data_IF_821985573659
#
_entry.id   IF_821985573659
#
_cell.length_a   1.000
_cell.length_b   1.000
_cell.length_c   1.000
_cell.angle_alpha   90.00
_cell.angle_beta   90.00
_cell.angle_gamma   90.00
#
_symmetry.space_group_name_H-M   'P 1'
#
loop_
_entity.id
_entity.type
_entity.pdbx_description
1 polymer ?
#
# COMPACT_ATOMS: atom_id res chain seq x y z
N UNK A 1 -4.16 -18.11 14.92
CA UNK A 1 -5.12 -17.57 16.10
C UNK A 1 -5.33 -16.49 16.28
N UNK A 2 -6.30 -15.85 15.65
CA UNK A 2 -6.78 -13.97 16.75
C UNK A 2 -7.46 -14.55 17.91
N UNK A 3 -7.22 -13.29 18.94
CA UNK A 3 -7.57 -13.27 20.16
C UNK A 3 -8.04 -12.07 20.67
N UNK A 4 -8.84 -11.71 21.34
CA UNK A 4 -9.13 -10.28 21.75
C UNK A 4 -8.25 -9.45 22.65
N UNK A 5 -7.80 -9.14 23.13
CA UNK A 5 -6.92 -8.15 24.34
C UNK A 5 -7.74 -7.27 24.67
N UNK A 6 -7.35 -7.69 26.44
CA UNK A 6 -8.43 -6.88 26.84
C UNK A 6 -7.13 -5.35 27.84
N UNK A 7 -8.04 -4.27 28.41
CA UNK A 7 -7.16 -2.87 28.34
C UNK A 7 -6.04 -3.45 28.92
N UNK A 8 -5.94 -4.30 30.11
CA UNK A 8 -4.95 -4.33 30.76
C UNK A 8 -3.81 -5.10 30.00
N UNK A 9 -3.99 -5.54 29.50
CA UNK A 9 -2.91 -6.49 28.60
C UNK A 9 -2.35 -5.91 27.70
N UNK A 10 -3.18 -5.07 26.89
CA UNK A 10 -3.22 -4.40 25.62
C UNK A 10 -2.15 -3.05 26.06
N UNK A 11 -2.46 -2.48 27.30
CA UNK A 11 -1.48 -1.14 27.50
C UNK A 11 0.12 -2.02 27.64
N UNK A 12 -0.25 -3.14 27.80
CA UNK A 12 1.08 -3.93 29.00
C UNK A 12 1.90 -3.77 27.69
N UNK A 13 1.46 -4.54 26.69
CA UNK A 13 1.93 -4.70 24.99
C UNK A 13 2.55 -3.53 24.30
N UNK A 14 1.30 -2.50 24.33
CA UNK A 14 1.71 -1.07 23.75
C UNK A 14 1.67 0.13 24.49
N UNK A 15 2.39 0.38 25.60
CA UNK A 15 2.09 1.33 26.34
C UNK A 15 2.11 2.73 26.04
N UNK A 16 2.18 2.91 24.60
CA UNK A 16 2.08 4.45 23.99
C UNK A 16 0.56 4.42 23.40
N UNK A 17 -0.73 3.42 23.54
CA UNK A 17 -1.62 3.56 23.33
C UNK A 17 -2.61 4.31 24.08
N UNK A 18 -3.08 5.41 23.55
CA UNK A 18 -4.08 6.43 24.13
C UNK A 18 -4.83 5.73 24.54
N UNK A 19 -5.24 6.39 25.90
CA UNK A 19 -6.04 5.80 27.20
C UNK A 19 -7.60 5.49 26.83
N UNK A 20 -7.87 5.45 26.21
CA UNK A 20 -9.26 4.97 25.09
C UNK A 20 -9.47 3.73 24.69
N UNK A 21 -8.36 2.99 24.79
CA UNK A 21 -8.23 2.37 24.29
C UNK A 21 -8.50 0.73 25.01
N UNK A 22 -9.62 0.07 25.14
CA UNK A 22 -9.91 -0.50 25.81
C UNK A 22 -10.08 -1.98 25.72
N UNK A 23 -9.55 -2.53 24.70
CA UNK A 23 -9.31 -4.10 23.84
C UNK A 23 -9.07 -3.66 22.42
N UNK A 24 -8.31 -4.65 21.99
CA UNK A 24 -7.66 -4.80 20.49
C UNK A 24 -8.24 -6.31 19.88
N UNK A 25 -8.35 -6.82 18.48
CA UNK A 25 -8.07 -8.07 18.20
C UNK A 25 -6.33 -7.75 17.74
N UNK A 26 -5.66 -9.15 18.30
CA UNK A 26 -4.55 -9.11 18.30
C UNK A 26 -4.19 -10.60 17.02
N UNK A 27 -3.72 -10.08 16.23
CA UNK A 27 -3.16 -11.25 15.16
C UNK A 27 -1.12 -11.50 15.39
N UNK A 28 -0.93 -12.69 16.20
CA UNK A 28 0.37 -12.54 16.43
C UNK A 28 1.20 -13.02 15.76
N UNK A 29 0.30 -13.63 14.42
CA UNK A 29 1.59 -14.08 12.88
C UNK A 29 1.53 -13.31 12.22
N UNK A 30 0.96 -11.99 12.41
CA UNK A 30 0.91 -10.73 11.47
C UNK A 30 2.46 -10.26 11.51
N UNK A 31 3.30 -9.84 10.46
CA UNK A 31 4.05 -9.13 10.55
C UNK A 31 4.59 -8.02 9.39
N UNK A 32 5.91 -7.53 9.36
CA UNK A 32 5.99 -6.10 8.66
C UNK A 32 6.59 -6.22 7.38
N UNK A 33 7.11 -6.28 6.57
CA UNK A 33 7.80 -6.00 5.21
C UNK A 33 8.33 -5.05 4.88
N UNK A 34 9.58 -4.93 4.28
CA UNK A 34 9.90 -3.67 3.56
C UNK A 34 9.35 -4.27 2.13
N UNK A 35 8.23 -3.19 1.25
CA UNK A 35 8.25 -3.96 0.21
C UNK A 35 8.78 -3.67 -1.19
N UNK A 36 9.96 -2.64 -0.85
CA UNK A 36 10.97 -2.23 -1.95
C UNK A 36 11.46 -3.52 -2.29
N UNK A 37 12.48 -4.21 -0.74
CA UNK A 37 13.03 -5.60 -0.86
C UNK A 37 12.09 -6.80 -0.90
N UNK A 38 11.01 -6.71 -0.62
CA UNK A 38 10.67 -7.62 -0.90
C UNK A 38 9.79 -7.92 -2.47
N UNK A 39 9.53 -6.84 -3.42
CA UNK A 39 9.64 -6.86 -4.61
C UNK A 39 11.03 -7.05 -5.39
N UNK A 40 11.48 -6.58 -4.75
CA UNK A 40 13.06 -6.85 -5.57
C UNK A 40 13.67 -8.43 -5.30
N UNK A 41 13.07 -8.92 -4.67
CA UNK A 41 13.57 -9.96 -3.87
C UNK A 41 12.84 -11.22 -5.31
N UNK A 42 11.49 -10.71 -5.12
CA UNK A 42 10.65 -11.64 -6.04
C UNK A 42 10.99 -11.15 -7.54
N UNK A 43 11.53 -9.89 -7.68
CA UNK A 43 12.14 -10.06 -9.43
C UNK A 43 13.62 -10.56 -9.60
N UNK A 44 13.98 -10.53 -8.52
CA UNK A 44 15.53 -11.30 -8.58
C UNK A 44 15.17 -12.90 -9.03
N UNK A 45 14.57 -13.11 -8.03
CA UNK A 45 13.95 -14.93 -8.24
C UNK A 45 13.59 -14.96 -9.29
N UNK A 46 12.79 -14.27 -10.09
CA UNK A 46 12.01 -14.50 -11.08
C UNK A 46 13.01 -14.94 -12.42
N UNK A 47 13.76 -13.98 -12.47
CA UNK A 47 15.29 -13.56 -13.46
C UNK A 47 16.16 -14.95 -13.28
N UNK A 48 16.43 -15.27 -12.31
CA UNK A 48 17.31 -16.39 -12.10
C UNK A 48 16.29 -17.96 -11.87
N UNK A 49 15.20 -18.06 -12.15
CA UNK A 49 13.94 -18.88 -13.05
C UNK A 49 14.25 -18.68 -14.67
N UNK A 50 14.76 -18.10 -14.96
CA UNK A 50 14.41 -17.84 -16.18
C UNK A 50 13.69 -16.86 -17.01
N UNK A 51 12.97 -16.17 -16.32
CA UNK A 51 12.00 -14.61 -16.79
C UNK A 51 12.97 -13.72 -17.06
N UNK A 52 12.45 -13.18 -17.97
CA UNK A 52 13.33 -12.36 -18.96
C UNK A 52 12.40 -11.07 -18.45
N UNK A 53 13.29 -9.72 -17.86
CA UNK A 53 12.72 -9.06 -17.40
C UNK A 53 12.65 -7.61 -18.18
N UNK A 54 11.76 -7.20 -19.27
CA UNK A 54 11.83 -6.12 -19.86
C UNK A 54 11.67 -4.94 -19.60
N UNK A 55 12.83 -4.10 -19.06
CA UNK A 55 12.42 -2.70 -18.37
C UNK A 55 11.88 -1.44 -19.37
N UNK A 56 11.25 -0.36 -18.68
CA UNK A 56 11.17 0.73 -19.49
C UNK A 56 10.52 0.48 -20.96
N UNK A 57 9.36 -0.63 -21.20
CA UNK A 57 9.09 -1.37 -22.40
C UNK A 57 7.35 -0.95 -22.12
N UNK A 58 6.81 -0.44 -22.60
CA UNK A 58 5.24 -0.25 -22.86
C UNK A 58 4.31 -1.05 -23.38
N UNK A 59 3.63 -1.93 -23.22
CA UNK A 59 2.75 -2.31 -23.64
C UNK A 59 1.63 -1.15 -24.27
N UNK A 60 1.52 -1.74 -25.70
CA UNK A 60 0.70 -0.62 -26.64
C UNK A 60 -0.42 -1.19 -27.56
N UNK A 61 -0.56 -2.47 -27.09
CA UNK A 61 -1.55 -3.42 -28.18
C UNK A 61 -1.57 -4.99 -27.59
N UNK A 62 -2.38 -5.46 -28.08
CA UNK A 62 -2.20 -7.10 -27.72
C UNK A 62 -3.34 -7.65 -28.63
N UNK A 63 -2.94 -8.08 -29.46
CA UNK A 63 -3.74 -9.28 -30.51
C UNK A 63 -3.60 -10.54 -30.15
N UNK A 64 -5.07 -10.94 -30.29
CA UNK A 64 -5.69 -12.27 -30.06
C UNK A 64 -5.28 -13.12 -31.42
N UNK A 65 -4.19 -14.36 -31.27
CA UNK A 65 -3.59 -15.18 -32.56
C UNK A 65 -5.05 -16.69 -32.24
N UNK A 66 -4.95 -17.48 -33.18
CA UNK A 66 -5.05 -18.96 -33.18
C UNK A 66 -4.98 -19.58 -31.48
N UNK A 67 -3.88 -19.34 -31.51
CA UNK A 67 -3.71 -20.30 -29.68
C UNK A 67 -2.33 -19.68 -29.07
N UNK A 68 -2.04 -18.32 -29.48
CA UNK A 68 -1.46 -17.34 -28.83
C UNK A 68 -1.79 -16.25 -28.22
N UNK A 69 -1.18 -14.88 -28.35
CA UNK A 69 -1.57 -13.53 -28.17
C UNK A 69 -0.27 -13.15 -28.49
N UNK A 70 -0.17 -12.08 -29.58
CA UNK A 70 0.97 -11.18 -29.93
C UNK A 70 0.49 -9.54 -28.90
N UNK A 71 1.88 -9.78 -28.41
CA UNK A 71 1.97 -8.11 -27.23
C UNK A 71 2.85 -7.34 -27.93
N UNK A 72 2.22 -6.39 -28.48
CA UNK A 72 3.32 -4.90 -29.06
C UNK A 72 3.82 -4.13 -27.95
N UNK A 73 4.23 -3.63 -28.64
CA UNK A 73 5.19 -2.67 -27.37
C UNK A 73 6.04 -1.74 -28.12
N UNK A 74 6.29 -0.42 -27.25
CA UNK A 74 7.25 0.50 -27.77
C UNK A 74 8.73 0.10 -28.20
N UNK A 75 8.76 -1.16 -28.11
CA UNK A 75 10.49 -1.76 -28.39
C UNK A 75 10.16 -2.85 -29.14
N UNK A 76 9.17 -3.14 -29.71
CA UNK A 76 8.96 -4.61 -30.87
C UNK A 76 7.83 -5.19 -29.87
N UNK A 77 7.18 -6.86 -30.89
CA UNK A 77 6.62 -7.58 -30.02
C UNK A 77 6.98 -8.59 -29.78
N UNK A 78 6.25 -8.82 -28.94
CA UNK A 78 6.63 -10.55 -27.62
C UNK A 78 4.92 -11.46 -28.37
N UNK A 79 5.76 -12.71 -28.23
CA UNK A 79 4.41 -13.69 -28.35
C UNK A 79 4.59 -14.67 -27.35
N UNK A 80 3.09 -14.52 -26.79
CA UNK A 80 2.78 -15.38 -25.52
C UNK A 80 1.70 -16.58 -25.74
N UNK A 81 1.11 -17.58 -25.51
CA UNK A 81 0.10 -18.39 -25.24
C UNK A 81 -0.89 -18.09 -24.23
N UNK A 82 0.08 -16.92 -23.31
CA UNK A 82 -0.76 -16.82 -21.85
C UNK A 82 -0.43 -15.33 -21.73
N UNK A 83 -1.11 -14.03 -21.14
CA UNK A 83 -1.27 -12.79 -20.84
C UNK A 83 -1.68 -12.53 -19.34
N UNK A 84 -1.02 -12.49 -18.04
CA UNK A 84 -1.25 -11.91 -17.14
C UNK A 84 -1.36 -9.86 -16.92
N UNK A 85 -2.67 -9.82 -16.79
CA UNK A 85 -2.56 -8.08 -16.38
C UNK A 85 -2.61 -7.86 -15.16
N UNK A 86 -1.13 -7.41 -14.98
CA UNK A 86 -0.99 -6.95 -13.48
C UNK A 86 -0.70 -5.35 -13.48
N UNK A 87 -1.41 -4.84 -14.03
CA UNK A 87 -0.85 -3.13 -14.45
C UNK A 87 -1.47 -2.25 -13.32
N UNK A 88 -1.56 -2.53 -12.26
CA UNK A 88 -2.30 -1.80 -11.03
C UNK A 88 -2.78 -0.78 -11.83
N UNK A 89 -2.86 0.22 -11.65
CA UNK A 89 -3.65 1.70 -11.65
C UNK A 89 -3.77 1.82 -13.24
N UNK A 90 -3.52 0.90 -14.09
CA UNK A 90 -3.73 1.20 -15.43
C UNK A 90 -4.04 -0.47 -15.82
N UNK A 91 -4.87 -1.26 -15.03
CA UNK A 91 -5.35 -2.67 -15.78
C UNK A 91 -6.16 -2.44 -16.41
N UNK A 92 -7.45 -1.66 -16.29
CA UNK A 92 -8.36 -1.14 -16.85
C UNK A 92 -8.15 -0.53 -18.44
N UNK A 93 -6.87 -0.19 -18.45
CA UNK A 93 -6.75 0.83 -19.86
C UNK A 93 -6.07 -0.92 -20.64
N UNK A 94 -5.03 -1.85 -19.93
CA UNK A 94 -4.35 -2.78 -20.60
C UNK A 94 -5.53 -3.94 -20.51
N UNK A 95 -6.78 -4.14 -19.63
CA UNK A 95 -7.98 -5.07 -20.17
C UNK A 95 -8.75 -4.60 -21.51
N UNK A 96 -8.86 -3.52 -21.78
CA UNK A 96 -9.56 -2.86 -22.87
C UNK A 96 -8.42 -2.83 -24.25
N UNK A 97 -7.06 -3.24 -24.12
CA UNK A 97 -6.49 -3.54 -25.23
C UNK A 97 -7.23 -4.91 -26.04
N UNK A 98 -7.91 -5.61 -25.24
CA UNK A 98 -7.97 -7.21 -25.65
C UNK A 98 -9.67 -7.56 -25.57
N UNK A 99 -10.44 -6.69 -24.88
CA UNK A 99 -11.58 -6.97 -24.60
C UNK A 99 -11.94 -5.68 -24.11
N UNK A 100 -13.98 -5.50 -24.41
CA UNK A 100 -14.69 -4.97 -23.82
C UNK A 100 -14.43 -3.96 -22.47
N UNK A 101 -14.65 -2.95 -22.41
CA UNK A 101 -14.63 -2.45 -20.99
C UNK A 101 -15.73 -2.81 -20.18
N UNK A 102 -15.29 -3.32 -18.68
CA UNK A 102 -16.16 -3.78 -18.15
C UNK A 102 -15.82 -3.73 -17.22
N UNK A 103 -15.26 -2.71 -16.67
CA UNK A 103 -14.61 -2.30 -15.30
C UNK A 103 -13.92 -0.99 -15.50
N UNK A 104 -13.98 -0.03 -14.07
CA UNK A 104 -12.88 1.07 -14.43
C UNK A 104 -12.40 0.64 -12.91
N UNK A 105 -10.43 1.64 -13.32
CA UNK A 105 -10.02 1.93 -11.43
C UNK A 105 -10.36 3.30 -11.35
N UNK A 106 -10.52 3.27 -9.94
CA UNK A 106 -10.60 4.04 -9.00
C UNK A 106 -9.73 4.53 -8.27
N UNK A 107 -8.83 5.44 -8.98
CA UNK A 107 -7.63 5.24 -8.05
C UNK A 107 -7.99 6.51 -6.97
N UNK A 108 -6.84 5.71 -5.86
CA UNK A 108 -6.97 5.87 -4.70
C UNK A 108 -5.51 6.29 -3.99
N UNK A 109 -5.17 7.77 -3.63
CA UNK A 109 -4.45 8.17 -3.15
C UNK A 109 -4.37 7.94 -1.87
N UNK A 110 -3.27 7.60 -1.19
CA UNK A 110 -2.90 7.37 0.19
C UNK A 110 -1.29 8.08 0.89
N UNK A 111 -1.67 8.98 1.71
CA UNK A 111 -0.18 9.54 2.36
C UNK A 111 -0.27 9.31 3.42
N UNK A 112 1.13 9.65 3.46
CA UNK A 112 1.58 8.73 4.79
C UNK A 112 2.99 10.16 5.09
N UNK A 113 3.20 9.96 6.97
CA UNK A 113 4.28 10.41 7.18
C UNK A 113 5.52 9.22 7.80
N UNK A 114 6.61 9.89 7.50
CA UNK A 114 7.49 8.70 7.94
C UNK A 114 8.07 9.52 8.67
N UNK A 115 8.27 9.27 10.27
CA UNK A 115 9.18 9.60 11.01
C UNK A 115 10.57 9.03 11.24
N UNK A 116 11.59 9.62 12.31
CA UNK A 116 12.82 8.90 12.29
C UNK A 116 12.73 7.82 13.08
N UNK A 117 14.25 7.09 13.02
CA UNK A 117 14.20 6.05 13.75
C UNK A 117 14.22 6.41 15.77
N UNK A 118 14.23 7.45 15.79
CA UNK A 118 13.87 7.72 17.47
C UNK A 118 12.48 7.37 17.90
N UNK A 119 11.73 7.72 17.06
CA UNK A 119 10.33 7.55 17.10
C UNK A 119 9.57 5.63 16.92
N UNK A 120 10.69 5.21 16.32
CA UNK A 120 10.88 3.83 15.63
C UNK A 120 10.14 2.96 17.16
N UNK A 121 10.44 2.93 17.92
CA UNK A 121 10.33 2.23 19.06
C UNK A 121 8.67 2.76 20.23
N UNK A 122 7.93 4.00 19.67
CA UNK A 122 6.98 3.85 19.95
C UNK A 122 6.07 2.86 19.61
N UNK A 123 6.17 2.33 19.55
CA UNK A 123 4.83 1.10 18.91
C UNK A 123 5.43 -0.04 18.91
N UNK A 124 5.28 -1.60 19.00
CA UNK A 124 6.01 -2.37 18.50
C UNK A 124 5.08 -3.34 17.54
N UNK A 125 4.10 -3.01 16.81
CA UNK A 125 3.09 -3.84 15.93
C UNK A 125 2.62 -2.64 15.68
N UNK A 126 2.11 -2.94 14.20
CA UNK A 126 1.05 -2.22 13.53
C UNK A 126 -0.18 -2.12 14.06
N UNK A 127 -0.98 -1.15 14.44
CA UNK A 127 -1.91 0.02 15.12
C UNK A 127 -3.10 -0.28 14.57
N UNK A 128 -3.67 -0.48 14.07
CA UNK A 128 -5.02 0.04 13.36
C UNK A 128 -6.15 0.40 14.48
N UNK A 129 -7.26 1.20 14.16
CA UNK A 129 -8.30 1.35 14.83
C UNK A 129 -9.54 0.51 14.08
N UNK A 130 -10.50 0.88 15.05
CA UNK A 130 -11.49 -0.05 14.47
C UNK A 130 -12.18 0.79 12.70
N UNK A 131 -12.50 -0.07 11.89
CA UNK A 131 -12.72 0.18 11.35
C UNK A 131 -14.05 0.96 11.22
N UNK A 132 -14.88 2.16 10.09
CA UNK A 132 -15.73 2.99 10.07
C UNK A 132 -16.21 2.49 8.77
N UNK A 133 -17.29 3.33 8.63
CA UNK A 133 -17.94 4.40 7.10
C UNK A 133 -16.76 5.01 6.21
N UNK A 134 -15.67 5.12 6.70
CA UNK A 134 -14.68 5.89 6.20
C UNK A 134 -13.18 4.82 5.72
N UNK A 135 -13.85 3.52 6.08
CA UNK A 135 -12.10 2.35 6.10
C UNK A 135 -11.52 1.98 7.32
N UNK A 136 -10.49 1.71 7.38
CA UNK A 136 -9.75 1.00 8.20
C UNK A 136 -8.97 2.54 9.32
N UNK A 137 -9.23 3.53 8.90
CA UNK A 137 -8.65 4.44 9.54
C UNK A 137 -6.88 4.74 8.90
N UNK A 138 -6.70 5.24 9.86
CA UNK A 138 -5.06 5.95 9.92
C UNK A 138 -4.15 5.31 10.88
N UNK A 139 -3.31 4.09 10.33
CA UNK A 139 -2.97 3.00 11.07
C UNK A 139 -1.22 4.32 11.62
N UNK A 140 -0.70 3.43 12.63
CA UNK A 140 0.20 3.50 13.31
C UNK A 140 1.72 2.51 13.44
N UNK A 141 2.28 2.53 12.86
CA UNK A 141 3.39 1.52 12.58
C UNK A 141 4.89 1.59 12.32
N UNK A 142 5.69 0.62 12.90
CA UNK A 142 7.01 0.77 12.81
C UNK A 142 7.00 -0.19 11.53
N UNK A 143 8.14 0.27 10.87
CA UNK A 143 8.79 0.04 9.66
C UNK A 143 9.76 -1.45 9.80
N UNK A 144 10.35 -1.69 8.69
CA UNK A 144 11.67 -2.68 8.93
C UNK A 144 12.54 -2.10 9.04
N UNK A 145 12.86 -1.20 8.79
CA UNK A 145 14.08 -0.18 8.81
C UNK A 145 14.42 0.50 9.97
N UNK A 146 13.25 0.46 10.81
CA UNK A 146 13.08 0.90 12.16
C UNK A 146 12.81 2.34 12.76
N UNK A 147 12.19 3.09 11.44
CA UNK A 147 11.44 4.31 11.23
C UNK A 147 9.98 4.05 11.82
N UNK A 148 9.08 4.56 12.15
CA UNK A 148 7.78 5.06 12.01
C UNK A 148 6.89 5.26 10.94
N UNK A 149 6.03 4.87 11.22
CA UNK A 149 5.53 5.34 9.77
C UNK A 149 3.76 5.51 10.02
N UNK A 150 3.03 7.16 9.72
CA UNK A 150 1.46 7.18 10.21
C UNK A 150 0.91 7.26 9.18
N UNK A 151 -0.11 6.79 8.68
CA UNK A 151 -0.75 6.86 7.66
C UNK A 151 -1.78 5.66 7.00
N UNK A 152 -2.22 5.22 6.07
CA UNK A 152 -2.46 6.51 5.11
C UNK A 152 -3.83 6.79 5.35
N UNK A 153 -4.15 7.77 5.10
CA UNK A 153 -5.58 8.65 4.37
C UNK A 153 -5.99 7.62 2.97
N UNK A 154 -7.15 8.23 2.85
CA UNK A 154 -7.71 7.84 1.06
C UNK A 154 -8.92 8.76 0.39
N UNK A 155 -8.01 9.56 -0.26
CA UNK A 155 -8.27 10.34 -1.54
C UNK A 155 -9.11 9.76 -2.84
N UNK A 156 -9.90 9.47 -3.37
CA UNK A 156 -9.63 9.37 -4.79
C UNK A 156 -9.50 10.32 -5.73
N UNK A 157 -9.00 10.13 -6.50
CA UNK A 157 -8.04 11.42 -7.28
C UNK A 157 -8.47 10.75 -8.77
N UNK A 158 -8.35 11.84 -9.85
CA UNK A 158 -8.18 11.55 -11.04
C UNK A 158 -7.60 11.01 -12.05
N UNK A 159 -6.30 11.81 -11.62
CA UNK A 159 -4.49 11.31 -11.88
C UNK A 159 -4.23 10.28 -11.16
N UNK A 160 -4.06 9.11 -12.01
CA UNK A 160 -3.35 7.63 -11.27
C UNK A 160 -2.08 7.82 -10.96
N UNK A 161 -1.48 9.04 -11.47
CA UNK A 161 -0.10 9.10 -11.52
C UNK A 161 0.68 10.07 -10.48
N UNK A 162 -0.85 11.02 -9.77
CA UNK A 162 -0.69 11.97 -8.81
C UNK A 162 -0.12 11.27 -7.14
N UNK A 163 1.43 11.15 -7.00
CA UNK A 163 2.07 10.94 -5.83
C UNK A 163 2.06 12.17 -4.88
N UNK A 164 1.33 13.50 -4.75
CA UNK A 164 1.77 14.28 -4.32
C UNK A 164 1.29 14.35 -2.73
N UNK A 165 1.83 14.93 -1.69
CA UNK A 165 1.26 15.03 -0.32
C UNK A 165 0.41 16.48 -0.37
N UNK A 166 -0.58 16.90 0.50
CA UNK A 166 -1.41 17.88 0.90
C UNK A 166 -1.26 18.24 2.07
N UNK A 167 -1.21 19.44 2.26
CA UNK A 167 -1.06 19.67 4.06
C UNK A 167 -2.41 19.78 4.81
N UNK A 168 -3.46 20.06 3.84
CA UNK A 168 -4.70 19.21 4.16
C UNK A 168 -4.52 17.98 4.97
N UNK A 169 -4.63 17.02 4.10
CA UNK A 169 -4.69 15.49 4.21
C UNK A 169 -3.45 14.95 5.73
N UNK A 170 -2.40 15.96 5.14
CA UNK A 170 -1.31 15.24 6.63
C UNK A 170 -1.75 15.96 7.61
N UNK A 171 -2.77 16.70 7.59
CA UNK A 171 -3.42 17.32 8.95
C UNK A 171 -4.57 16.58 9.27
N UNK A 172 -5.16 16.19 8.66
CA UNK A 172 -6.14 14.84 8.46
C UNK A 172 -5.65 13.48 9.47
N UNK A 173 -4.19 13.29 8.92
CA UNK A 173 -3.40 11.96 9.44
C UNK A 173 -3.29 12.12 10.57
N UNK A 174 -2.38 13.30 11.24
CA UNK A 174 -2.01 13.60 12.44
C UNK A 174 -3.54 13.31 13.43
N UNK A 175 -4.69 14.62 12.88
CA UNK A 175 -5.79 14.27 14.05
C UNK A 175 -6.15 12.94 14.16
N UNK A 176 -6.32 12.22 13.70
CA UNK A 176 -6.99 10.55 12.76
C UNK A 176 -5.71 10.18 13.34
N UNK A 177 -4.31 9.99 13.70
CA UNK A 177 -3.51 9.26 14.33
C UNK A 177 -3.85 9.41 15.89
N UNK A 178 -4.00 10.73 16.50
CA UNK A 178 -4.35 11.02 17.89
C UNK A 178 -4.96 10.15 18.96
N UNK A 179 -6.07 9.38 18.17
CA UNK A 179 -6.89 8.43 18.52
C UNK A 179 -6.33 6.95 19.11
N UNK A 180 -5.51 7.25 18.20
CA UNK A 180 -4.95 5.66 18.68
C UNK A 180 -3.24 6.26 19.46
N UNK A 181 -2.94 6.72 19.88
CA UNK A 181 -1.98 7.48 19.96
C UNK A 181 -1.50 8.58 19.86
N UNK A 182 -1.17 9.50 21.24
CA UNK A 182 -1.17 11.26 21.07
C UNK A 182 0.43 11.52 21.38
N UNK A 183 1.29 10.54 21.55
CA UNK A 183 2.74 10.61 21.77
C UNK A 183 4.00 10.73 20.27
N UNK A 184 3.10 10.66 19.10
CA UNK A 184 4.09 10.95 18.11
C UNK A 184 4.60 12.39 18.04
N UNK A 185 5.81 12.53 18.25
CA UNK A 185 6.29 13.70 18.07
C UNK A 185 6.64 14.08 16.45
N UNK A 186 5.86 14.54 15.65
CA UNK A 186 6.02 14.80 14.28
C UNK A 186 7.02 15.86 13.67
N UNK A 187 7.73 16.91 14.85
CA UNK A 187 8.51 17.37 14.58
C UNK A 187 9.89 16.03 14.34
N UNK A 188 9.89 15.27 14.33
CA UNK A 188 10.70 14.08 13.89
C UNK A 188 10.30 13.59 12.68
N UNK A 189 9.31 13.93 11.82
CA UNK A 189 8.83 13.52 10.72
C UNK A 189 10.62 13.94 9.46
N UNK A 190 10.64 13.21 8.63
CA UNK A 190 11.77 13.06 7.69
C UNK A 190 11.52 13.26 6.35
N UNK A 191 10.17 12.89 5.90
CA UNK A 191 9.52 12.52 4.77
C UNK A 191 7.92 12.42 4.94
N UNK A 192 7.92 13.04 3.78
CA UNK A 192 6.01 12.94 3.49
C UNK A 192 6.48 11.98 2.38
N UNK A 193 5.21 10.74 2.01
CA UNK A 193 4.99 10.55 0.53
C UNK A 193 3.79 10.18 0.66
N UNK A 194 3.49 10.00 -0.84
CA UNK A 194 1.57 9.08 -1.31
C UNK A 194 2.38 8.38 -2.15
N UNK A 195 1.20 7.20 -2.16
CA UNK A 195 0.83 6.13 -3.36
C UNK A 195 -0.69 6.01 -3.75
N UNK A 196 -0.87 5.66 -4.93
CA UNK A 196 -2.03 5.76 -5.44
C UNK A 196 -2.55 3.83 -5.43
N UNK A 197 -3.61 3.40 -4.91
CA UNK A 197 -4.09 2.50 -4.72
C UNK A 197 -5.24 2.41 -6.66
N UNK A 198 -5.12 1.06 -6.82
CA UNK A 198 -5.85 0.95 -7.86
C UNK A 198 -7.15 0.47 -7.27
N UNK A 199 -8.15 1.04 -6.65
CA UNK A 199 -9.20 0.08 -6.81
C UNK A 199 -10.13 0.47 -7.77
N UNK A 200 -11.08 -1.37 -7.79
CA UNK A 200 -11.88 -1.10 -9.13
C UNK A 200 -13.47 -0.69 -8.45
N UNK A 201 -14.42 -0.94 -9.67
CA UNK A 201 -15.63 -0.45 -9.41
C UNK A 201 -16.54 -1.64 -9.25
N UNK A 202 -15.89 -2.75 -9.30
CA UNK A 202 -16.48 -4.28 -9.01
C UNK A 202 -16.07 -4.65 -7.55
#
# INVERSE_FOLDING_TARGET
DLRIVEKEELHQMEPALSEGACRALYAPHSGIVSPWDYTLAMAEVAVKNGTELHLSTKVIGLEKLSDSWRVHTDRGDFESRYVLNCAGVHSAEMHNLAAEPDFRIIPCRGQYYVLDKCEGALCTRTLFQCPSALGKGVLVSPTADGNLIVGPDAVNIEDSEDTSTTAEQLAFIRRAAEKTTDKINYRNSIRNFAGVRANSDR
#
